data_IF_531186756487
#
_entry.id   IF_531186756487
#
_cell.length_a   1.000
_cell.length_b   1.000
_cell.length_c   1.000
_cell.angle_alpha   90.00
_cell.angle_beta   90.00
_cell.angle_gamma   90.00
#
_symmetry.space_group_name_H-M   'P 1'
#
loop_
_entity.id
_entity.type
_entity.pdbx_description
1 polymer ?
#
# COMPACT_ATOMS: atom_id res chain seq x y z
N UNK A 1 8.27 40.72 24.78
CA UNK A 1 8.89 41.41 23.30
C UNK A 1 9.52 40.76 22.80
N UNK A 2 9.83 41.41 21.09
CA UNK A 2 10.55 40.89 20.06
C UNK A 2 11.86 41.59 20.43
N UNK A 3 12.63 41.20 20.25
CA UNK A 3 14.17 42.00 19.78
C UNK A 3 14.58 41.63 18.16
N UNK A 4 14.36 42.65 17.11
CA UNK A 4 14.91 42.30 15.64
C UNK A 4 16.32 41.97 15.72
N UNK A 5 17.16 41.24 15.21
CA UNK A 5 18.31 40.54 15.01
C UNK A 5 18.85 40.40 13.84
N UNK A 6 19.53 40.75 13.02
CA UNK A 6 19.75 40.63 11.67
C UNK A 6 21.47 40.12 11.68
N UNK A 7 21.69 39.10 11.18
CA UNK A 7 22.53 38.19 10.42
C UNK A 7 22.92 38.52 8.98
N UNK A 8 24.17 39.63 8.57
CA UNK A 8 24.53 39.28 7.49
C UNK A 8 25.90 38.67 7.10
N UNK A 9 25.67 37.57 6.05
CA UNK A 9 27.55 36.70 5.82
C UNK A 9 27.08 36.78 4.75
N UNK A 10 28.82 37.50 3.94
CA UNK A 10 29.26 37.69 2.57
C UNK A 10 30.64 37.05 2.69
N UNK A 11 30.74 35.91 1.45
CA UNK A 11 31.75 35.14 1.58
C UNK A 11 32.05 35.22 -0.48
N UNK A 12 32.97 35.96 -0.44
CA UNK A 12 33.82 36.19 -1.51
C UNK A 12 34.74 34.41 -2.22
N UNK A 13 34.15 33.63 -3.30
CA UNK A 13 35.45 32.76 -3.37
C UNK A 13 35.95 33.13 -4.57
N UNK A 14 37.06 32.78 -5.21
CA UNK A 14 37.50 33.25 -6.57
C UNK A 14 36.62 33.35 -8.10
N UNK A 15 35.18 32.43 -7.98
CA UNK A 15 34.47 31.44 -8.63
C UNK A 15 33.14 31.95 -8.29
N UNK A 16 32.69 32.19 -7.33
CA UNK A 16 31.39 32.33 -6.74
C UNK A 16 31.04 33.17 -6.06
N UNK A 17 30.79 34.59 -5.65
CA UNK A 17 30.19 35.27 -4.58
C UNK A 17 28.77 34.86 -4.33
N UNK A 18 28.85 34.92 -2.71
CA UNK A 18 27.62 34.11 -1.81
C UNK A 18 27.07 35.13 -0.76
N UNK A 19 26.29 35.70 -1.18
CA UNK A 19 25.34 36.64 0.32
C UNK A 19 24.09 35.73 0.44
N UNK A 20 24.45 35.84 2.14
CA UNK A 20 23.52 35.48 2.92
C UNK A 20 22.93 36.34 4.17
N UNK A 21 21.22 36.69 4.27
CA UNK A 21 20.89 37.42 4.73
C UNK A 21 19.62 37.45 5.41
N UNK A 22 19.71 36.90 6.91
CA UNK A 22 18.60 36.40 7.56
C UNK A 22 18.14 37.23 9.04
N UNK A 23 16.69 38.04 8.81
CA UNK A 23 16.54 38.89 9.90
C UNK A 23 15.21 37.99 10.55
N UNK A 24 15.69 38.07 11.62
CA UNK A 24 14.96 36.94 12.84
C UNK A 24 14.72 38.39 13.74
N UNK A 25 13.13 37.74 13.95
CA UNK A 25 12.30 38.21 15.74
C UNK A 25 13.15 36.84 16.65
N UNK A 26 13.55 37.84 17.24
CA UNK A 26 14.01 37.23 18.76
C UNK A 26 13.06 36.90 19.98
N UNK A 27 12.39 36.31 20.64
CA UNK A 27 11.49 36.44 21.99
C UNK A 27 12.28 36.70 22.94
N UNK A 28 12.30 37.68 23.63
CA UNK A 28 12.59 38.54 24.83
C UNK A 28 12.44 37.44 26.01
N UNK A 29 11.62 36.46 25.99
CA UNK A 29 11.56 36.09 27.28
C UNK A 29 12.09 34.17 26.94
N UNK A 30 11.96 33.69 26.03
CA UNK A 30 12.52 31.97 25.33
C UNK A 30 12.96 32.33 23.75
N UNK A 31 14.39 32.34 24.03
CA UNK A 31 15.01 31.65 22.51
C UNK A 31 15.11 30.97 21.80
N UNK A 32 14.16 29.69 22.14
CA UNK A 32 13.98 28.88 21.13
C UNK A 32 12.69 29.19 20.25
N UNK A 33 12.00 29.69 20.10
CA UNK A 33 10.79 29.88 19.50
C UNK A 33 11.28 31.13 18.53
N UNK A 34 12.36 30.91 17.94
CA UNK A 34 12.95 32.31 16.67
C UNK A 34 11.92 32.39 15.38
N UNK A 35 10.98 33.64 15.41
CA UNK A 35 10.55 33.13 13.77
C UNK A 35 11.64 34.27 12.93
N UNK A 36 11.63 33.60 11.57
CA UNK A 36 12.28 34.40 10.43
C UNK A 36 10.83 35.53 9.89
N UNK A 37 11.52 36.57 10.30
CA UNK A 37 11.14 37.40 9.26
C UNK A 37 11.60 37.75 7.67
N UNK A 38 12.85 37.62 7.78
CA UNK A 38 13.10 37.79 6.40
C UNK A 38 14.22 36.95 6.26
N UNK A 39 14.75 35.60 5.15
CA UNK A 39 15.61 35.34 5.10
C UNK A 39 16.44 36.09 3.17
N UNK A 40 17.00 35.82 2.71
CA UNK A 40 17.82 36.21 1.27
C UNK A 40 18.88 35.11 1.08
N UNK A 41 19.09 34.61 0.06
CA UNK A 41 20.12 34.40 -0.34
C UNK A 41 20.45 34.65 -1.87
N UNK A 42 21.33 35.01 -2.13
CA UNK A 42 21.96 34.91 -3.66
C UNK A 42 23.22 34.63 -3.73
N UNK A 43 23.10 33.70 -4.21
CA UNK A 43 24.46 32.68 -5.25
C UNK A 43 24.35 33.37 -6.54
N UNK A 44 25.65 33.96 -7.34
CA UNK A 44 25.77 33.88 -8.34
C UNK A 44 27.45 33.64 -9.25
N UNK A 45 26.95 32.80 -10.57
CA UNK A 45 28.75 32.87 -11.14
C UNK A 45 28.98 33.91 -11.70
N UNK A 46 29.94 34.49 -11.95
CA UNK A 46 30.61 35.33 -12.38
C UNK A 46 29.86 35.45 -13.90
N UNK A 47 29.92 34.97 -14.46
CA UNK A 47 28.95 34.95 -15.88
C UNK A 47 27.86 34.00 -16.48
N UNK A 48 27.46 33.14 -15.53
CA UNK A 48 26.09 32.53 -16.80
C UNK A 48 25.28 32.52 -15.59
N UNK A 49 25.04 31.89 -14.11
CA UNK A 49 23.91 31.46 -13.58
C UNK A 49 23.75 32.53 -12.09
N UNK A 50 22.76 32.83 -11.84
CA UNK A 50 22.18 33.25 -10.64
C UNK A 50 21.15 32.59 -9.80
N UNK A 51 21.57 32.37 -8.78
CA UNK A 51 20.09 31.89 -8.22
C UNK A 51 19.47 33.10 -7.07
N UNK A 52 18.55 33.33 -6.66
CA UNK A 52 17.74 34.10 -5.71
C UNK A 52 17.37 33.25 -4.53
N UNK A 53 16.91 33.23 -3.67
CA UNK A 53 16.07 33.17 -2.74
C UNK A 53 15.69 33.88 -1.45
N UNK A 54 14.37 34.01 -1.23
CA UNK A 54 13.03 34.73 -0.68
C UNK A 54 12.45 34.20 0.15
N UNK A 55 12.97 34.33 1.60
CA UNK A 55 11.43 34.40 2.48
C UNK A 55 11.17 35.20 3.35
N UNK A 56 9.73 35.81 3.15
CA UNK A 56 9.23 36.54 3.68
C UNK A 56 7.75 37.11 4.04
N UNK A 57 7.71 37.25 5.70
CA UNK A 57 6.74 37.25 6.82
C UNK A 57 6.08 38.36 6.34
N UNK A 58 5.02 38.31 5.90
CA UNK A 58 3.46 39.05 5.51
C UNK A 58 3.02 39.99 6.46
N UNK A 59 2.65 39.13 7.09
CA UNK A 59 1.39 39.32 8.40
C UNK A 59 1.84 38.43 9.23
N UNK A 60 0.88 38.46 10.49
CA UNK A 60 0.68 37.01 11.21
C UNK A 60 0.31 35.83 10.43
N UNK A 61 0.96 34.45 10.53
CA UNK A 61 0.52 33.63 9.64
C UNK A 61 0.68 33.63 8.11
N UNK A 62 1.37 34.65 7.82
CA UNK A 62 1.39 34.85 6.39
C UNK A 62 2.94 35.27 5.97
N UNK A 63 3.57 34.36 4.98
CA UNK A 63 5.15 33.78 4.30
C UNK A 63 4.92 34.21 3.04
N UNK A 64 5.82 34.94 2.22
CA UNK A 64 6.07 34.52 0.68
C UNK A 64 7.37 34.07 0.72
N UNK A 65 7.40 33.10 -0.24
CA UNK A 65 8.82 32.21 -0.69
C UNK A 65 8.56 32.64 -2.16
N UNK A 66 9.89 32.97 -2.35
CA UNK A 66 10.71 33.24 -3.87
C UNK A 66 11.75 32.80 -4.18
N UNK A 67 11.86 31.55 -5.11
CA UNK A 67 13.39 31.38 -5.54
C UNK A 67 13.32 31.33 -7.24
N UNK A 68 14.27 31.74 -7.42
CA UNK A 68 14.97 32.84 -8.89
C UNK A 68 15.76 32.01 -9.01
N UNK A 69 15.93 31.23 -10.53
CA UNK A 69 17.39 30.87 -11.54
C UNK A 69 17.03 31.83 -12.46
N UNK A 70 18.35 32.39 -12.54
CA UNK A 70 18.88 33.41 -13.68
C UNK A 70 19.78 32.90 -14.64
N UNK A 71 19.78 32.65 -16.38
CA UNK A 71 20.94 32.73 -16.54
C UNK A 71 21.18 33.49 -18.01
N UNK A 72 22.24 33.95 -17.90
CA UNK A 72 23.07 35.08 -18.77
C UNK A 72 21.75 36.58 -18.12
N UNK A 73 21.59 36.78 -17.33
CA UNK A 73 20.45 37.87 -17.04
C UNK A 73 18.74 37.52 -17.39
N UNK A 74 18.95 36.05 -17.64
CA UNK A 74 17.66 36.07 -18.36
C UNK A 74 17.22 35.08 -17.24
N UNK A 75 15.68 34.98 -16.52
CA UNK A 75 14.65 34.19 -15.88
C UNK A 75 14.65 33.32 -16.72
N UNK A 76 15.03 31.78 -16.16
CA UNK A 76 14.79 30.93 -16.38
C UNK A 76 13.77 30.19 -15.74
N UNK A 77 13.68 29.96 -14.77
CA UNK A 77 12.69 29.44 -13.51
C UNK A 77 12.41 30.46 -12.53
N UNK A 78 11.37 30.86 -12.10
CA UNK A 78 10.97 31.75 -10.58
C UNK A 78 9.72 31.13 -10.44
N UNK A 79 9.83 30.68 -9.27
CA UNK A 79 8.70 29.98 -8.14
C UNK A 79 8.50 31.22 -7.26
N UNK A 80 7.46 31.49 -6.48
CA UNK A 80 6.78 32.18 -5.89
C UNK A 80 5.50 31.46 -5.56
N UNK A 81 5.78 31.58 -4.11
CA UNK A 81 4.26 30.76 -3.16
C UNK A 81 4.34 31.62 -2.09
N UNK A 82 2.50 31.44 -1.89
CA UNK A 82 2.13 32.07 -0.74
C UNK A 82 1.54 31.59 0.02
N UNK A 83 1.71 31.26 1.56
CA UNK A 83 1.40 30.97 2.63
C UNK A 83 1.11 31.57 3.64
N UNK A 84 -0.54 31.60 4.03
CA UNK A 84 -1.37 31.70 5.12
C UNK A 84 -1.69 30.63 5.81
N UNK A 85 -1.76 30.88 7.24
CA UNK A 85 -2.43 30.26 7.97
C UNK A 85 -2.49 31.22 9.20
N UNK A 86 -4.33 30.45 9.49
CA UNK A 86 -5.19 31.28 10.42
C UNK A 86 -5.52 29.75 11.23
N UNK A 87 -5.95 30.76 12.42
CA UNK A 87 -6.26 29.69 13.49
C UNK A 87 -5.36 29.28 14.61
N UNK A 88 -5.21 28.20 15.60
CA UNK A 88 -4.75 27.71 16.66
C UNK A 88 -4.84 26.12 16.19
N UNK A 89 -3.77 25.49 16.57
CA UNK A 89 -3.09 24.09 16.48
C UNK A 89 -4.79 23.20 16.61
N UNK A 90 -4.38 22.25 15.85
CA UNK A 90 -4.86 21.05 16.06
C UNK A 90 -6.80 21.31 15.88
N UNK A 91 -7.51 22.25 15.83
CA UNK A 91 -8.37 22.69 15.83
C UNK A 91 -9.25 23.78 15.51
N UNK A 92 -10.24 24.04 14.16
CA UNK A 92 -10.55 25.80 13.45
C UNK A 92 -9.01 26.23 12.86
N UNK A 93 -8.08 25.18 11.99
CA UNK A 93 -7.01 26.01 11.40
C UNK A 93 -7.43 26.08 9.74
N UNK A 94 -6.99 26.86 9.08
CA UNK A 94 -7.00 26.97 7.95
C UNK A 94 -5.38 27.34 7.23
N UNK A 95 -5.11 26.36 6.32
CA UNK A 95 -3.71 26.32 5.81
C UNK A 95 -3.72 26.73 4.57
N UNK A 96 -3.56 27.76 3.70
CA UNK A 96 -3.81 28.01 2.23
C UNK A 96 -2.41 28.11 1.51
N UNK A 97 -1.93 27.78 0.97
CA UNK A 97 -0.63 27.63 -0.72
C UNK A 97 -1.18 28.35 -1.47
N UNK A 98 -1.07 29.29 -2.58
CA UNK A 98 -0.89 29.20 -3.52
C UNK A 98 0.84 29.55 -4.35
N UNK A 99 1.02 29.01 -4.89
CA UNK A 99 2.15 28.55 -5.69
C UNK A 99 1.81 28.89 -7.49
N UNK A 100 3.47 29.71 -7.99
CA UNK A 100 3.12 30.18 -9.15
C UNK A 100 4.77 29.56 -9.59
N UNK A 101 4.75 28.76 -10.37
CA UNK A 101 5.90 28.76 -11.16
C UNK A 101 5.95 28.93 -13.04
N UNK A 102 7.11 30.04 -13.16
CA UNK A 102 7.37 30.45 -14.80
C UNK A 102 8.53 29.37 -14.96
N UNK A 103 8.27 28.61 -16.04
CA UNK A 103 9.65 27.90 -16.64
C UNK A 103 9.09 28.40 -17.77
N UNK A 104 10.83 29.24 -18.46
CA UNK A 104 10.79 30.24 -19.95
C UNK A 104 9.09 30.76 -20.11
N UNK A 105 8.91 30.27 -20.87
CA UNK A 105 7.12 31.30 -20.94
C UNK A 105 5.93 30.32 -20.92
N UNK A 106 6.60 29.55 -19.98
CA UNK A 106 5.51 28.32 -19.70
C UNK A 106 4.93 29.01 -18.31
N UNK A 107 3.51 29.13 -17.64
CA UNK A 107 3.49 29.57 -16.53
C UNK A 107 2.40 28.34 -16.00
N UNK A 108 2.72 27.95 -14.63
CA UNK A 108 2.46 26.95 -13.65
C UNK A 108 1.75 26.95 -12.30
N UNK A 109 0.63 27.24 -11.85
CA UNK A 109 -0.27 27.64 -10.48
C UNK A 109 -0.39 26.52 -9.74
N UNK A 110 -0.18 26.27 -8.72
CA UNK A 110 -1.07 25.21 -7.86
C UNK A 110 -2.22 26.11 -6.84
N UNK A 111 -2.92 25.57 -6.03
CA UNK A 111 -3.24 26.33 -5.03
C UNK A 111 -3.68 25.37 -4.36
N UNK A 112 -3.55 24.97 -3.10
CA UNK A 112 -3.67 24.54 -1.70
C UNK A 112 -4.13 24.75 -0.72
N UNK A 113 -5.13 24.26 -0.45
CA UNK A 113 -6.32 25.11 1.07
C UNK A 113 -6.40 23.58 2.06
N UNK A 114 -5.88 23.37 2.93
CA UNK A 114 -6.53 22.98 4.23
C UNK A 114 -6.78 23.22 5.15
N UNK A 115 -8.54 23.01 5.71
CA UNK A 115 -9.49 23.65 6.47
C UNK A 115 -9.59 22.40 7.24
N UNK A 116 -9.91 22.88 8.58
CA UNK A 116 -10.41 22.16 9.73
C UNK A 116 -11.32 23.01 10.46
N UNK A 117 -12.61 22.09 10.33
CA UNK A 117 -13.49 22.76 11.59
C UNK A 117 -14.13 22.06 12.29
N UNK A 118 -14.11 22.17 13.59
CA UNK A 118 -14.96 21.23 14.62
C UNK A 118 -14.56 19.90 13.91
N UNK A 119 -15.45 18.88 13.56
CA UNK A 119 -15.49 17.08 12.86
C UNK A 119 -15.29 17.43 11.54
N UNK A 120 -14.65 18.22 10.75
CA UNK A 120 -14.51 17.98 9.35
C UNK A 120 -13.41 18.67 9.16
N UNK A 121 -12.41 17.89 8.05
CA UNK A 121 -11.55 18.36 7.64
C UNK A 121 -11.44 18.08 5.92
N UNK A 122 -11.49 19.42 5.55
CA UNK A 122 -11.51 19.79 4.06
C UNK A 122 -10.08 19.92 3.59
N UNK A 123 -9.66 19.24 2.34
CA UNK A 123 -8.99 19.99 1.47
C UNK A 123 -9.11 20.04 0.28
N UNK A 124 -8.66 21.45 -0.51
CA UNK A 124 -8.71 21.66 -2.27
C UNK A 124 -7.58 21.76 -2.96
N UNK A 125 -7.64 21.10 -3.66
CA UNK A 125 -6.52 21.41 -4.88
C UNK A 125 -6.35 21.60 -5.76
N UNK A 126 -6.04 22.63 -6.63
CA UNK A 126 -6.45 23.31 -7.69
C UNK A 126 -5.06 23.17 -8.32
N UNK A 127 -4.77 22.68 -9.62
CA UNK A 127 -3.84 22.76 -10.22
C UNK A 127 -4.02 23.73 -12.05
N UNK A 128 -2.86 24.82 -11.89
CA UNK A 128 -3.55 26.02 -12.74
C UNK A 128 -2.21 25.41 -14.23
N UNK A 129 -2.68 26.60 -15.00
CA UNK A 129 -1.73 26.50 -16.36
C UNK A 129 -2.32 27.27 -17.28
N UNK A 130 -1.16 28.41 -17.55
CA UNK A 130 -1.51 30.31 -17.76
C UNK A 130 -2.58 30.75 -17.59
N UNK A 131 -2.86 30.59 -16.06
CA UNK A 131 -4.13 30.90 -15.07
C UNK A 131 -5.02 30.34 -15.04
N UNK A 132 -5.73 29.22 -16.30
CA UNK A 132 -6.92 28.41 -15.92
C UNK A 132 -6.21 26.98 -15.44
N UNK A 133 -7.22 27.08 -14.68
CA UNK A 133 -7.86 25.24 -13.80
C UNK A 133 -7.45 24.17 -14.60
N UNK A 134 -6.79 23.27 -14.68
CA UNK A 134 -6.69 22.26 -15.49
C UNK A 134 -6.85 20.84 -14.90
N UNK A 135 -6.84 21.08 -13.28
CA UNK A 135 -7.29 19.62 -12.60
C UNK A 135 -7.45 20.18 -11.16
N UNK A 136 -8.70 20.00 -10.57
CA UNK A 136 -9.66 20.34 -9.38
C UNK A 136 -9.55 18.64 -8.36
N UNK A 137 -9.50 18.84 -7.16
CA UNK A 137 -9.66 18.18 -6.12
C UNK A 137 -9.97 18.14 -5.08
N UNK A 138 -11.32 18.34 -4.82
CA UNK A 138 -11.86 18.48 -3.17
C UNK A 138 -12.35 16.91 -2.31
N UNK A 139 -11.58 17.55 -1.25
CA UNK A 139 -11.76 16.27 -0.17
C UNK A 139 -12.23 16.54 0.62
N UNK A 140 -13.31 16.38 1.28
CA UNK A 140 -14.22 16.75 2.74
C UNK A 140 -14.19 15.15 3.50
N UNK A 141 -13.53 15.30 4.85
CA UNK A 141 -13.76 14.04 5.53
C UNK A 141 -14.44 14.66 6.59
N UNK A 142 -15.43 14.14 7.36
CA UNK A 142 -16.43 14.06 8.58
C UNK A 142 -16.66 12.80 9.71
N UNK A 143 -16.26 13.80 10.42
CA UNK A 143 -16.07 12.82 11.85
C UNK A 143 -16.97 12.62 12.93
N UNK A 144 -18.24 11.88 12.59
CA UNK A 144 -18.78 11.94 13.56
C UNK A 144 -18.44 10.98 14.82
N UNK A 145 -19.54 10.10 15.90
CA UNK A 145 -18.64 9.82 16.83
C UNK A 145 -18.88 8.34 16.16
N UNK A 146 -19.43 7.64 15.39
CA UNK A 146 -19.90 6.64 14.69
C UNK A 146 -20.03 6.44 13.52
N UNK A 147 -19.58 7.36 12.95
CA UNK A 147 -19.36 7.64 11.13
C UNK A 147 -18.56 8.65 10.86
N UNK A 148 -17.58 7.74 9.64
CA UNK A 148 -16.32 8.27 9.10
C UNK A 148 -16.83 8.68 7.47
N UNK A 149 -16.85 9.92 7.43
CA UNK A 149 -17.30 9.57 5.48
C UNK A 149 -16.27 10.75 4.89
N UNK A 150 -15.91 10.07 3.99
CA UNK A 150 -14.61 10.72 3.45
C UNK A 150 -15.55 10.87 1.81
N UNK A 151 -15.70 12.06 0.80
CA UNK A 151 -15.94 12.45 -0.02
C UNK A 151 -14.51 13.35 -1.00
N UNK A 152 -14.46 12.65 -1.74
CA UNK A 152 -13.69 13.30 -2.74
C UNK A 152 -14.32 13.52 -4.19
N UNK A 153 -13.74 14.59 -4.54
CA UNK A 153 -14.64 15.19 -6.18
C UNK A 153 -13.38 15.30 -7.24
N UNK A 154 -13.04 14.78 -8.25
CA UNK A 154 -12.07 15.15 -8.84
C UNK A 154 -12.71 15.23 -10.47
N UNK A 155 -12.38 17.13 -10.32
CA UNK A 155 -12.98 17.64 -12.08
C UNK A 155 -11.72 17.94 -12.38
N UNK A 156 -11.85 17.88 -14.08
CA UNK A 156 -11.22 17.85 -14.93
C UNK A 156 -11.81 19.32 -16.15
N UNK A 157 -11.40 20.74 -16.30
CA UNK A 157 -12.60 21.22 -16.37
C UNK A 157 -12.56 21.26 -17.76
N UNK A 158 -11.34 20.81 -18.72
CA UNK A 158 -11.80 20.21 -20.04
C UNK A 158 -12.64 19.01 -20.06
N UNK A 159 -13.16 18.37 -19.37
CA UNK A 159 -14.01 17.36 -19.26
C UNK A 159 -15.35 17.56 -18.70
N UNK A 160 -16.16 17.19 -19.60
CA UNK A 160 -17.81 17.41 -18.84
C UNK A 160 -18.73 17.00 -17.46
N UNK A 161 -17.56 15.36 -17.58
CA UNK A 161 -18.28 15.14 -15.87
C UNK A 161 -17.27 15.14 -14.79
N UNK A 162 -17.34 15.14 -13.36
CA UNK A 162 -16.83 14.97 -12.17
C UNK A 162 -16.76 13.55 -11.77
N UNK A 163 -15.73 13.31 -11.54
CA UNK A 163 -15.42 11.79 -10.63
C UNK A 163 -15.72 12.18 -9.36
N UNK A 164 -17.08 11.52 -8.13
CA UNK A 164 -17.07 11.56 -6.92
C UNK A 164 -16.79 10.24 -6.27
N UNK A 165 -15.92 10.62 -5.66
CA UNK A 165 -15.97 8.63 -4.37
C UNK A 165 -16.77 9.23 -3.27
N UNK A 166 -17.59 8.72 -2.61
CA UNK A 166 -17.74 8.68 -1.50
C UNK A 166 -17.30 7.32 -0.64
N UNK A 167 -16.90 7.42 0.35
CA UNK A 167 -16.28 6.73 1.01
C UNK A 167 -16.69 6.83 2.89
N UNK A 168 -17.90 5.86 3.26
CA UNK A 168 -18.39 5.82 4.34
C UNK A 168 -17.54 4.55 5.39
N UNK A 169 -17.36 4.66 6.47
CA UNK A 169 -16.98 3.43 7.39
C UNK A 169 -18.25 3.69 8.77
N UNK A 170 -19.20 3.22 8.95
CA UNK A 170 -20.00 2.90 10.41
C UNK A 170 -19.36 2.16 11.25
N UNK A 171 -19.34 2.75 12.46
CA UNK A 171 -18.76 2.06 13.76
C UNK A 171 -20.22 1.62 14.13
N UNK A 172 -20.70 0.18 13.77
CA UNK A 172 -21.77 -0.49 15.01
C UNK A 172 -21.09 -1.05 16.14
N UNK A 173 -20.17 -1.51 16.13
CA UNK A 173 -19.24 -1.34 17.94
C UNK A 173 -17.80 -1.58 17.67
N UNK A 174 -17.35 -2.13 19.09
CA UNK A 174 -15.67 -2.18 18.69
C UNK A 174 -15.08 -2.79 17.98
N UNK A 175 -14.00 -2.73 16.74
CA UNK A 175 -14.37 -3.62 15.48
C UNK A 175 -14.84 -4.23 14.57
N UNK A 176 -15.96 -3.96 15.08
CA UNK A 176 -16.95 -4.24 14.02
C UNK A 176 -17.64 -2.81 13.01
N UNK A 177 -17.88 -2.86 11.70
CA UNK A 177 -17.69 -1.76 11.04
C UNK A 177 -18.66 -1.90 10.07
N UNK A 178 -19.27 -1.00 9.08
CA UNK A 178 -19.89 -1.26 7.92
C UNK A 178 -19.50 -0.25 7.27
N UNK A 179 -18.79 -0.86 5.98
CA UNK A 179 -17.76 -0.30 4.83
C UNK A 179 -19.01 0.21 3.99
N UNK A 180 -18.83 1.28 3.09
CA UNK A 180 -20.15 1.37 1.99
C UNK A 180 -19.07 2.39 1.23
N UNK A 181 -18.73 2.31 -0.26
CA UNK A 181 -17.58 3.09 -1.36
C UNK A 181 -18.67 3.10 -2.55
N UNK A 182 -18.70 4.28 -3.23
CA UNK A 182 -19.22 4.72 -4.04
C UNK A 182 -18.71 5.60 -4.62
N UNK A 183 -18.02 5.03 -5.98
CA UNK A 183 -17.92 5.54 -7.07
C UNK A 183 -18.35 6.23 -8.31
N UNK A 184 -19.30 7.54 -8.62
CA UNK A 184 -20.12 7.80 -9.34
C UNK A 184 -19.17 9.15 -10.35
N UNK A 185 -20.12 8.90 -11.67
CA UNK A 185 -19.21 9.98 -12.47
C UNK A 185 -20.84 10.74 -12.81
N UNK A 186 -20.85 11.76 -12.27
CA UNK A 186 -21.72 12.34 -12.17
C UNK A 186 -23.28 12.22 -11.08
N UNK A 187 -24.48 11.86 -11.83
CA UNK A 187 -25.23 10.69 -11.43
C UNK A 187 -25.11 9.66 -11.78
N UNK A 188 -24.32 9.06 -12.80
CA UNK A 188 -23.91 7.32 -12.67
C UNK A 188 -23.10 6.49 -11.45
N UNK A 189 -23.83 6.07 -10.99
CA UNK A 189 -22.74 5.02 -10.23
C UNK A 189 -22.15 4.25 -10.74
N UNK A 190 -21.10 4.27 -11.14
CA UNK A 190 -19.95 3.30 -11.58
C UNK A 190 -19.49 1.83 -10.51
N UNK A 191 -19.74 2.05 -9.56
CA UNK A 191 -19.08 1.26 -8.59
C UNK A 191 -19.88 1.24 -7.15
N UNK A 192 -20.61 0.70 -6.83
CA UNK A 192 -20.98 0.24 -5.59
C UNK A 192 -20.41 -0.91 -4.62
N UNK A 193 -19.66 -0.49 -3.40
CA UNK A 193 -18.88 -1.64 -2.51
C UNK A 193 -20.18 -1.59 -0.88
N UNK A 194 -20.42 -2.37 -0.53
CA UNK A 194 -21.21 -2.35 0.78
C UNK A 194 -21.01 -3.93 1.43
N UNK A 195 -20.73 -3.38 3.03
CA UNK A 195 -20.86 -4.65 4.17
C UNK A 195 -20.24 -4.36 5.35
N UNK A 196 -20.04 -5.52 5.86
CA UNK A 196 -19.35 -5.28 7.48
C UNK A 196 -18.18 -6.16 6.99
N UNK A 197 -17.46 -5.14 8.13
CA UNK A 197 -15.73 -5.62 8.69
C UNK A 197 -16.14 -6.06 10.24
N UNK A 198 -15.65 -7.20 10.49
CA UNK A 198 -15.86 -8.07 11.70
C UNK A 198 -14.76 -8.53 12.28
N UNK A 199 -13.84 -7.79 13.66
CA UNK A 199 -12.88 -8.78 14.26
C UNK A 199 -13.13 -8.71 15.36
N UNK A 200 -13.11 -10.25 15.77
CA UNK A 200 -13.06 -10.90 17.24
C UNK A 200 -11.87 -11.11 17.61
N UNK A 201 -11.69 -11.15 18.86
CA UNK A 201 -10.35 -11.72 20.21
C UNK A 201 -11.23 -12.57 20.89
N UNK A 202 -11.33 -13.19 21.57
CA UNK A 202 -11.32 -14.12 22.71
C UNK A 202 -9.95 -14.86 23.36
N UNK A 203 -9.62 -15.64 24.39
CA UNK A 203 -8.79 -15.67 25.08
C UNK A 203 -8.15 -17.21 24.06
N UNK A 204 -8.72 -17.56 22.90
CA UNK A 204 -7.56 -18.60 22.49
C UNK A 204 -8.02 -18.56 20.68
N UNK A 205 -8.84 -17.50 20.63
CA UNK A 205 -9.27 -17.13 19.35
C UNK A 205 -8.86 -15.51 18.63
N UNK A 206 -8.84 -15.45 17.21
CA UNK A 206 -8.98 -14.66 16.94
C UNK A 206 -9.62 -14.71 15.08
N UNK A 207 -10.48 -13.87 14.88
CA UNK A 207 -11.21 -14.07 13.81
C UNK A 207 -11.56 -12.43 13.09
N UNK A 208 -11.20 -12.59 12.33
CA UNK A 208 -11.56 -11.31 10.92
C UNK A 208 -12.23 -11.77 9.53
N UNK A 209 -13.50 -11.46 9.52
CA UNK A 209 -14.40 -11.20 8.51
C UNK A 209 -14.97 -10.38 7.75
N UNK A 210 -14.56 -10.23 6.44
CA UNK A 210 -15.32 -8.70 5.37
C UNK A 210 -16.44 -9.58 4.77
N UNK A 211 -16.92 -9.23 4.40
CA UNK A 211 -18.08 -9.74 3.66
C UNK A 211 -18.72 -8.30 2.95
N UNK A 212 -17.90 -8.32 1.40
CA UNK A 212 -18.36 -7.56 0.77
C UNK A 212 -19.01 -7.45 -0.90
N UNK A 213 -20.59 -6.74 -0.80
CA UNK A 213 -21.49 -6.98 -2.03
C UNK A 213 -20.58 -5.77 -3.06
N UNK A 214 -20.52 -6.04 -4.07
CA UNK A 214 -20.04 -5.20 -5.37
C UNK A 214 -20.54 -5.07 -6.44
N UNK A 215 -21.46 -3.76 -6.85
CA UNK A 215 -22.03 -3.60 -7.90
C UNK A 215 -21.37 -2.58 -8.82
N UNK A 216 -21.85 -2.46 -10.12
CA UNK A 216 -21.93 -1.45 -10.86
C UNK A 216 -20.99 -2.59 -12.26
N UNK A 217 -19.87 -1.40 -12.50
CA UNK A 217 -18.94 -2.34 -13.02
C UNK A 217 -18.16 -3.64 -12.93
N UNK A 218 -18.25 -3.98 -11.91
CA UNK A 218 -18.24 -5.65 -11.18
C UNK A 218 -18.94 -5.72 -10.14
N UNK A 219 -19.83 -6.77 -10.30
CA UNK A 219 -20.77 -7.69 -9.72
C UNK A 219 -20.24 -8.88 -9.22
N UNK A 220 -20.73 -9.38 -7.51
CA UNK A 220 -20.43 -10.09 -6.95
C UNK A 220 -19.91 -10.03 -5.56
N UNK A 221 -19.81 -10.62 -4.44
CA UNK A 221 -19.70 -10.77 -3.35
C UNK A 221 -18.37 -11.36 -2.89
N UNK A 222 -17.62 -10.55 -2.10
CA UNK A 222 -16.02 -10.95 -1.72
C UNK A 222 -16.24 -11.25 -0.47
N UNK A 223 -15.85 -12.25 -0.31
CA UNK A 223 -15.39 -12.68 1.26
C UNK A 223 -14.09 -12.88 1.47
N UNK A 224 -13.50 -12.35 3.00
CA UNK A 224 -12.46 -12.80 3.18
C UNK A 224 -12.62 -13.05 4.94
N UNK A 225 -11.90 -14.27 5.03
CA UNK A 225 -11.96 -14.49 6.44
C UNK A 225 -10.54 -15.38 6.21
N UNK A 226 -10.17 -14.69 7.97
CA UNK A 226 -9.11 -15.21 8.56
C UNK A 226 -9.43 -15.50 10.29
N UNK A 227 -8.89 -16.60 10.47
CA UNK A 227 -8.91 -16.97 11.95
C UNK A 227 -7.90 -17.66 12.22
N UNK A 228 -7.51 -17.34 13.53
CA UNK A 228 -6.71 -18.25 13.88
C UNK A 228 -7.32 -18.37 15.45
N UNK A 229 -6.96 -19.83 16.02
CA UNK A 229 -7.04 -20.66 17.32
C UNK A 229 -5.85 -21.13 17.90
N UNK A 230 -6.02 -20.95 19.15
CA UNK A 230 -4.11 -20.87 19.93
C UNK A 230 -4.94 -21.73 20.96
N UNK A 231 -4.33 -22.74 21.35
CA UNK A 231 -4.57 -23.66 22.59
C UNK A 231 -3.46 -24.51 22.85
N UNK A 232 -3.85 -25.21 23.99
CA UNK A 232 -2.48 -25.96 24.68
C UNK A 232 -2.47 -27.20 23.57
N UNK A 233 -3.64 -27.55 22.99
CA UNK A 233 -4.03 -28.71 23.05
C UNK A 233 -4.05 -29.08 20.89
N UNK A 234 -4.37 -27.77 20.60
CA UNK A 234 -4.65 -27.11 19.18
C UNK A 234 -4.02 -25.76 18.92
N UNK A 235 -3.62 -25.75 17.83
CA UNK A 235 -3.21 -24.24 17.03
C UNK A 235 -3.24 -24.37 15.39
N UNK A 236 -4.43 -23.66 15.06
CA UNK A 236 -5.08 -23.58 13.78
C UNK A 236 -5.23 -21.80 13.16
N UNK A 237 -5.01 -22.31 11.55
CA UNK A 237 -4.88 -20.79 11.12
C UNK A 237 -5.55 -21.07 9.80
N UNK A 238 -6.27 -20.08 9.70
CA UNK A 238 -7.36 -20.18 8.47
C UNK A 238 -7.61 -19.31 7.93
N UNK A 239 -6.86 -18.95 6.49
CA UNK A 239 -7.06 -18.51 5.57
C UNK A 239 -8.43 -18.64 4.21
N UNK A 240 -9.59 -18.00 4.04
CA UNK A 240 -10.33 -18.27 3.27
C UNK A 240 -10.93 -16.84 2.73
N UNK A 241 -10.63 -16.69 1.23
CA UNK A 241 -10.85 -15.68 0.36
C UNK A 241 -11.81 -16.18 -1.09
N UNK A 242 -13.09 -16.04 -0.99
CA UNK A 242 -13.98 -16.70 -1.94
C UNK A 242 -14.40 -14.86 -2.72
N UNK A 243 -14.35 -15.41 -4.09
CA UNK A 243 -15.75 -14.96 -4.72
C UNK A 243 -17.39 -15.56 -5.11
N UNK A 244 -18.36 -14.96 -4.51
CA UNK A 244 -19.35 -15.74 -3.80
C UNK A 244 -19.16 -17.06 -3.25
N UNK A 245 -19.50 -18.32 -3.65
CA UNK A 245 -18.71 -18.80 -3.40
C UNK A 245 -17.66 -20.09 -3.80
N UNK A 246 -17.19 -19.58 -4.51
CA UNK A 246 -15.53 -20.06 -5.10
C UNK A 246 -14.54 -19.58 -4.46
N UNK A 247 -14.36 -21.01 -3.99
CA UNK A 247 -12.76 -19.98 -3.44
C UNK A 247 -11.76 -19.63 -4.45
N UNK A 248 -10.92 -18.27 -4.18
CA UNK A 248 -10.15 -17.84 -5.02
C UNK A 248 -8.83 -17.96 -4.11
N UNK A 249 -8.25 -18.43 -3.02
CA UNK A 249 -7.34 -18.82 -1.87
C UNK A 249 -7.92 -19.21 -0.42
N UNK A 250 -7.58 -20.52 -0.41
CA UNK A 250 -7.80 -21.11 1.12
C UNK A 250 -6.96 -21.75 1.41
N UNK A 251 -6.28 -21.27 2.48
CA UNK A 251 -4.90 -22.26 3.44
C UNK A 251 -5.41 -22.21 4.85
N UNK A 252 -5.12 -23.42 5.54
CA UNK A 252 -5.88 -23.94 6.76
C UNK A 252 -4.46 -25.02 6.97
N UNK A 253 -3.97 -24.32 8.25
CA UNK A 253 -2.66 -24.88 9.16
C UNK A 253 -3.34 -25.54 10.39
N UNK A 254 -3.35 -26.90 10.66
CA UNK A 254 -3.97 -26.98 11.91
C UNK A 254 -2.37 -27.99 12.33
N UNK A 255 -2.31 -27.64 13.39
CA UNK A 255 -1.18 -28.91 14.75
C UNK A 255 -2.32 -29.20 15.47
N UNK A 256 -2.51 -30.34 15.67
CA UNK A 256 -2.92 -30.96 16.64
C UNK A 256 -2.12 -31.82 17.79
N UNK A 257 -2.49 -31.35 18.53
CA UNK A 257 -0.99 -32.03 19.46
C UNK A 257 -1.88 -33.01 20.62
N UNK A 258 -3.55 -33.38 20.21
CA UNK A 258 -4.08 -34.59 20.68
C UNK A 258 -3.71 -35.95 20.13
N UNK A 259 -4.25 -37.04 20.53
CA UNK A 259 -3.42 -38.32 19.86
C UNK A 259 -3.12 -38.49 18.62
N UNK A 260 -1.92 -38.75 18.20
CA UNK A 260 -0.61 -39.17 17.20
C UNK A 260 -0.51 -37.99 17.21
N UNK A 261 -0.60 -36.12 17.79
CA UNK A 261 0.24 -35.18 16.71
C UNK A 261 0.72 -35.19 15.96
N UNK A 262 -0.55 -34.82 15.06
CA UNK A 262 0.06 -34.54 13.69
C UNK A 262 -0.26 -32.67 13.43
N UNK A 263 0.64 -32.23 12.25
CA UNK A 263 0.06 -31.06 11.62
C UNK A 263 0.19 -31.19 10.22
N UNK A 264 -1.07 -30.65 10.09
CA UNK A 264 -1.84 -30.59 8.06
C UNK A 264 -1.66 -29.42 7.72
N UNK A 265 -1.16 -29.31 6.62
CA UNK A 265 -1.53 -28.10 5.95
C UNK A 265 -2.37 -28.17 4.80
N UNK A 266 -3.13 -27.52 4.46
CA UNK A 266 -4.27 -27.31 2.90
C UNK A 266 -4.18 -26.08 2.28
N UNK A 267 -3.54 -25.98 1.15
CA UNK A 267 -3.68 -24.69 0.36
C UNK A 267 -4.55 -24.87 -0.89
N UNK A 268 -5.12 -24.31 -1.20
CA UNK A 268 -6.09 -24.16 -2.54
C UNK A 268 -6.18 -23.09 -3.32
N UNK A 269 -5.15 -22.88 -4.22
CA UNK A 269 -5.44 -21.66 -5.16
C UNK A 269 -6.18 -21.45 -6.64
N UNK A 270 -7.30 -20.67 -6.90
CA UNK A 270 -7.68 -20.85 -7.72
C UNK A 270 -8.08 -19.57 -8.49
N UNK A 271 -7.59 -19.36 -9.68
CA UNK A 271 -7.52 -18.30 -10.32
C UNK A 271 -8.53 -18.91 -11.45
N UNK A 272 -9.64 -18.05 -12.00
CA UNK A 272 -10.34 -18.97 -12.60
C UNK A 272 -9.37 -19.46 -14.59
N UNK A 273 -9.17 -18.42 -14.81
CA UNK A 273 -8.25 -18.59 -16.07
C UNK A 273 -6.85 -19.21 -16.31
N UNK A 274 -6.05 -18.85 -14.76
CA UNK A 274 -5.29 -18.56 -15.01
C UNK A 274 -4.59 -20.48 -14.09
N UNK A 275 -4.96 -20.54 -13.21
CA UNK A 275 -4.37 -21.55 -12.30
C UNK A 275 -5.35 -22.06 -11.56
N UNK A 276 -5.50 -23.34 -11.19
CA UNK A 276 -6.17 -24.47 -10.21
C UNK A 276 -5.27 -25.12 -9.04
N UNK A 277 -4.88 -25.23 -8.19
CA UNK A 277 -3.47 -25.29 -7.44
C UNK A 277 -3.88 -25.89 -5.82
N UNK A 278 -4.31 -27.07 -5.41
CA UNK A 278 -4.45 -27.58 -4.55
C UNK A 278 -2.94 -28.35 -3.82
N UNK A 279 -2.79 -28.05 -2.56
CA UNK A 279 -1.41 -28.20 -1.70
C UNK A 279 -2.04 -28.58 -0.61
N UNK A 280 -1.58 -29.79 -0.41
CA UNK A 280 -1.72 -30.70 1.34
C UNK A 280 -0.31 -31.52 1.97
N UNK A 281 -0.28 -31.43 3.00
CA UNK A 281 0.95 -31.47 3.75
C UNK A 281 0.51 -32.34 5.09
N UNK A 282 0.60 -33.22 5.40
CA UNK A 282 0.69 -34.09 6.96
C UNK A 282 1.87 -34.37 7.63
N UNK A 283 1.98 -34.22 8.74
CA UNK A 283 3.61 -33.81 9.72
C UNK A 283 3.14 -34.76 10.59
N UNK A 284 3.80 -36.14 10.97
CA UNK A 284 3.96 -36.51 12.46
C UNK A 284 4.66 -37.41 12.96
N UNK A 285 4.89 -37.95 13.73
CA UNK A 285 6.21 -38.41 14.52
C UNK A 285 6.93 -39.48 13.54
N UNK A 286 6.03 -40.08 12.63
CA UNK A 286 6.91 -41.34 11.93
C UNK A 286 6.69 -41.25 10.22
N UNK A 287 6.22 -40.41 10.15
CA UNK A 287 5.24 -39.94 8.58
C UNK A 287 5.36 -38.26 8.36
N UNK A 288 6.14 -37.47 7.27
CA UNK A 288 6.11 -36.22 6.41
C UNK A 288 5.23 -36.69 4.97
N UNK A 289 3.97 -36.82 5.00
CA UNK A 289 3.69 -36.37 3.55
C UNK A 289 3.28 -35.66 2.94
N UNK A 290 3.20 -35.00 1.85
CA UNK A 290 3.28 -33.45 0.97
C UNK A 290 2.38 -34.33 -0.39
N UNK A 291 1.57 -33.44 -0.78
CA UNK A 291 0.91 -33.76 -1.84
C UNK A 291 0.46 -32.37 -2.91
N UNK A 292 0.72 -32.45 -4.13
CA UNK A 292 0.37 -31.33 -4.64
C UNK A 292 -0.64 -31.85 -6.02
N UNK A 293 -1.69 -31.36 -6.49
CA UNK A 293 -2.41 -31.43 -7.78
C UNK A 293 -2.55 -29.73 -8.37
N UNK A 294 -2.22 -29.89 -9.67
CA UNK A 294 -2.44 -28.16 -10.23
C UNK A 294 -2.63 -28.24 -11.43
N UNK A 295 -3.63 -27.33 -12.41
CA UNK A 295 -4.03 -27.26 -13.45
C UNK A 295 -3.56 -25.40 -13.84
N UNK A 296 -2.69 -25.53 -14.79
CA UNK A 296 -2.28 -24.37 -15.43
C UNK A 296 -3.10 -24.42 -16.52
N UNK A 297 -3.49 -22.80 -16.76
CA UNK A 297 -4.96 -22.82 -17.91
C UNK A 297 -5.97 -23.86 -18.19
N UNK A 298 -6.77 -23.99 -16.66
CA UNK A 298 -7.88 -25.09 -17.06
C UNK A 298 -8.92 -24.93 -17.81
N UNK A 299 -9.36 -23.53 -18.56
CA UNK A 299 -10.08 -23.26 -19.13
C UNK A 299 -10.22 -22.84 -20.75
N UNK A 300 -8.60 -23.48 -21.27
CA UNK A 300 -7.86 -23.47 -22.52
C UNK A 300 -7.82 -24.71 -23.09
N UNK A 301 -7.66 -24.60 -24.30
CA UNK A 301 -7.07 -26.37 -25.18
C UNK A 301 -5.63 -26.41 -24.68
N UNK A 302 -4.85 -25.92 -23.88
CA UNK A 302 -3.84 -25.52 -23.89
C UNK A 302 -3.76 -26.33 -22.24
N UNK A 303 -4.57 -26.76 -21.33
CA UNK A 303 -4.56 -27.14 -20.30
C UNK A 303 -3.55 -28.13 -19.52
N UNK A 304 -2.82 -28.22 -18.37
CA UNK A 304 -1.73 -29.12 -18.49
C UNK A 304 -2.36 -29.26 -16.82
N UNK A 305 -2.04 -30.84 -16.64
CA UNK A 305 -2.05 -30.96 -15.16
C UNK A 305 -0.60 -31.69 -14.08
N UNK A 306 -0.28 -31.38 -13.57
CA UNK A 306 0.85 -31.77 -12.35
C UNK A 306 0.27 -32.34 -11.46
N UNK A 307 0.60 -33.69 -10.80
CA UNK A 307 0.05 -33.79 -9.95
C UNK A 307 2.06 -34.36 -9.18
N UNK A 308 2.00 -34.35 -7.77
CA UNK A 308 2.29 -34.92 -7.09
C UNK A 308 2.16 -35.10 -5.90
N UNK A 309 3.51 -36.40 -5.16
CA UNK A 309 3.71 -36.32 -3.90
C UNK A 309 4.85 -36.90 -3.63
N UNK A 310 5.01 -36.75 -2.26
CA UNK A 310 6.13 -37.50 -1.75
C UNK A 310 6.20 -37.83 -0.22
N UNK A 311 6.30 -38.70 0.35
CA UNK A 311 6.71 -39.46 1.56
C UNK A 311 7.88 -39.49 2.50
N UNK A 312 7.84 -39.03 3.55
CA UNK A 312 9.82 -39.05 4.13
C UNK A 312 8.91 -40.00 5.39
N UNK A 313 9.21 -41.38 5.29
CA UNK A 313 8.82 -42.17 6.35
C UNK A 313 10.38 -42.15 7.22
N UNK A 314 9.77 -41.63 8.85
CA UNK A 314 11.08 -41.55 9.51
C UNK A 314 10.92 -42.89 10.09
N UNK A 315 10.53 -43.90 10.35
CA UNK A 315 10.33 -45.21 10.73
C UNK A 315 11.63 -45.83 10.11
N UNK A 316 10.68 -46.52 8.61
CA UNK A 316 11.75 -46.97 7.98
C UNK A 316 12.79 -46.48 7.19
N UNK A 317 13.00 -45.36 7.17
CA UNK A 317 14.10 -44.07 6.67
C UNK A 317 14.00 -44.72 5.10
N UNK A 318 12.57 -44.41 4.82
CA UNK A 318 12.58 -44.35 3.47
C UNK A 318 11.85 -42.97 2.48
N UNK A 319 12.48 -42.77 1.61
CA UNK A 319 11.67 -41.38 0.76
C UNK A 319 11.22 -41.96 -0.51
N UNK A 320 9.83 -41.73 -0.46
CA UNK A 320 9.10 -42.00 -1.97
C UNK A 320 8.70 -41.09 -2.33
N UNK A 321 8.74 -40.50 -3.78
CA UNK A 321 8.70 -39.20 -4.23
C UNK A 321 7.95 -39.50 -6.01
N UNK A 322 6.54 -39.52 -6.19
CA UNK A 322 6.16 -39.07 -7.40
C UNK A 322 5.90 -37.82 -8.43
N UNK A 323 6.25 -37.00 -9.78
CA UNK A 323 6.09 -36.78 -10.27
C UNK A 323 5.07 -36.25 -11.49
N UNK A 324 3.93 -35.77 -11.90
CA UNK A 324 3.50 -36.51 -12.77
C UNK A 324 3.15 -35.37 -13.69
N UNK A 325 3.36 -35.10 -14.92
CA UNK A 325 3.36 -33.46 -15.52
C UNK A 325 2.46 -33.75 -16.84
N UNK A 326 1.77 -34.92 -16.66
CA UNK A 326 0.67 -34.96 -18.18
C UNK A 326 -0.46 -35.77 -17.49
N UNK A 327 -0.42 -36.23 -16.11
CA UNK A 327 -1.43 -36.91 -15.81
C UNK A 327 -3.05 -37.27 -16.16
N UNK A 328 -3.20 -36.33 -16.61
CA UNK A 328 -4.40 -36.76 -17.21
C UNK A 328 -4.38 -37.67 -18.63
N UNK A 329 -3.28 -37.38 -19.89
CA UNK A 329 -3.07 -37.95 -20.93
C UNK A 329 -2.53 -39.07 -20.39
N UNK A 330 -1.45 -38.89 -20.08
CA UNK A 330 -0.57 -40.28 -19.85
C UNK A 330 0.01 -40.34 -18.81
N UNK A 331 -0.63 -41.23 -17.64
CA UNK A 331 0.07 -41.66 -16.40
C UNK A 331 1.42 -42.17 -16.56
N UNK A 332 2.32 -43.02 -17.15
CA UNK A 332 3.26 -43.11 -17.44
C UNK A 332 4.57 -41.84 -17.44
N UNK A 333 4.31 -40.97 -17.93
CA UNK A 333 4.65 -39.52 -17.89
C UNK A 333 5.07 -38.97 -16.86
N UNK A 334 5.79 -39.65 -15.95
CA UNK A 334 6.36 -39.25 -14.06
C UNK A 334 7.72 -39.44 -14.04
N UNK A 335 8.45 -38.90 -12.78
CA UNK A 335 9.33 -39.11 -12.18
C UNK A 335 9.35 -39.53 -10.86
N UNK A 336 9.57 -40.76 -10.61
CA UNK A 336 9.83 -41.87 -9.50
C UNK A 336 10.60 -41.98 -8.54
N UNK A 337 11.13 -41.80 -7.65
CA UNK A 337 11.76 -41.29 -6.69
C UNK A 337 11.65 -42.39 -5.82
N UNK A 338 12.37 -43.34 -5.23
CA UNK A 338 12.41 -44.60 -4.32
C UNK A 338 13.62 -44.63 -3.30
N UNK A 339 14.24 -44.26 -2.23
CA UNK A 339 15.30 -44.03 -1.31
C UNK A 339 15.24 -44.34 -0.68
N UNK A 340 16.16 -45.42 0.36
CA UNK A 340 16.43 -45.09 1.50
C UNK A 340 17.12 -43.68 2.11
N UNK A 341 17.55 -43.82 3.34
CA UNK A 341 18.36 -43.01 3.88
C UNK A 341 19.16 -42.82 5.01
N UNK A 342 19.94 -42.48 5.74
CA UNK A 342 20.46 -42.72 6.97
C UNK A 342 20.62 -41.60 7.56
N UNK A 343 20.42 -41.31 8.79
CA UNK A 343 20.93 -39.46 9.23
C UNK A 343 22.56 -40.45 10.08
N UNK A 344 23.22 -39.94 9.73
CA UNK A 344 24.57 -39.88 10.90
C UNK A 344 24.47 -38.59 11.48
N UNK A 345 24.29 -38.34 12.54
CA UNK A 345 24.00 -37.65 14.18
C UNK A 345 25.62 -37.00 14.17
N UNK A 346 27.01 -37.98 14.24
CA UNK A 346 27.88 -37.64 14.01
C UNK A 346 28.67 -36.68 13.32
N UNK A 347 27.91 -36.51 12.05
CA UNK A 347 28.94 -35.58 11.02
C UNK A 347 27.38 -34.54 10.84
N UNK A 348 26.34 -34.77 11.60
CA UNK A 348 25.08 -33.91 11.23
C UNK A 348 24.90 -33.71 9.45
N UNK A 349 25.10 -35.04 9.08
CA UNK A 349 24.95 -35.24 6.97
C UNK A 349 23.98 -36.27 6.84
N UNK A 350 23.44 -36.11 6.03
CA UNK A 350 21.69 -37.09 5.30
C UNK A 350 22.83 -37.59 4.62
N UNK A 351 22.96 -39.45 5.09
CA UNK A 351 23.27 -39.64 3.62
C UNK A 351 22.46 -40.66 2.86
N UNK A 352 22.62 -40.64 1.65
CA UNK A 352 21.10 -41.24 0.58
C UNK A 352 21.59 -42.08 -0.29
N UNK A 353 20.76 -43.45 -0.15
CA UNK A 353 21.00 -44.16 -0.80
C UNK A 353 19.98 -44.97 -1.69
N UNK A 354 20.08 -44.95 -3.09
CA UNK A 354 18.68 -45.64 -3.72
C UNK A 354 18.30 -44.91 -4.71
N UNK A 355 17.09 -45.56 -5.85
CA UNK A 355 17.59 -46.11 -7.17
C UNK A 355 16.43 -44.81 -7.79
N UNK A 356 17.32 -44.19 -8.59
CA UNK A 356 16.12 -43.08 -9.06
C UNK A 356 15.39 -43.58 -10.40
N UNK A 357 14.70 -43.93 -10.44
CA UNK A 357 13.57 -44.49 -12.13
C UNK A 357 12.94 -43.73 -12.28
N UNK A 358 13.42 -43.08 -13.78
CA UNK A 358 12.99 -42.33 -14.58
C UNK A 358 11.89 -43.24 -15.41
N UNK A 359 10.44 -43.10 -15.72
CA UNK A 359 10.05 -44.35 -16.20
C UNK A 359 9.72 -43.83 -17.71
N UNK A 360 9.59 -42.10 -17.91
CA UNK A 360 10.04 -42.32 -19.23
C UNK A 360 10.20 -40.19 -19.48
N UNK A 361 11.16 -40.12 -20.45
CA UNK A 361 11.22 -38.80 -20.83
C UNK A 361 10.95 -38.25 -21.62
N UNK A 362 10.11 -38.06 -22.14
CA UNK A 362 9.79 -37.57 -23.86
C UNK A 362 9.57 -36.08 -23.50
N UNK A 363 10.43 -35.22 -23.69
CA UNK A 363 10.52 -34.21 -24.94
C UNK A 363 9.94 -33.23 -25.24
N UNK A 364 8.51 -33.07 -25.28
CA UNK A 364 7.63 -32.72 -26.63
C UNK A 364 6.81 -31.45 -26.42
#
# INVERSE_FOLDING_TARGET
GYTNAKLLAKAETLLLPITIGVELDVPTKSPWFMVVQKAELKVATRKAIAFEGLILRKGAGQYLNSVAVHYYGSNVMKIEATHILTGKSFENFSFITDMTAILGNHEFGTKFTIKHEKSVVGAIWELRREGANIFIVNLKHIMDTKLYTTIIEIGLPTLPKSLKFNNVIEVIEFLNYKIITDVHMDDTALVHIEGPVFCQFGNAMMKYNIDLKMSGAFDGVIKFMNAALISLEKTQFTIDMRHATTPLVFVDILADRTNAAETTAKAVIHLPIVLKAEYAAALSSGLIHTSMNTIVFPTTSIARKFKGYADLNLKEQKFKADFYWDAEKDTNKKLSLITGYMVDTSMRKILVQGDLTISSLTYG
#
